data_IF_624382191807
#
_entry.id   IF_624382191807
#
_cell.length_a   1.000
_cell.length_b   1.000
_cell.length_c   1.000
_cell.angle_alpha   90.00
_cell.angle_beta   90.00
_cell.angle_gamma   90.00
#
_symmetry.space_group_name_H-M   'P 1'
#
loop_
_entity.id
_entity.type
_entity.pdbx_description
1 polymer ?
#
# COMPACT_ATOMS: atom_id res chain seq x y z
N UNK A 1 -14.46 -12.94 -13.88
CA UNK A 1 -13.39 -13.36 -12.92
C UNK A 1 -11.82 -13.18 -12.14
N UNK A 2 -11.73 -12.73 -11.27
CA UNK A 2 -10.48 -12.20 -11.11
C UNK A 2 -9.20 -12.81 -10.85
N UNK A 3 -7.86 -12.24 -11.58
CA UNK A 3 -7.05 -13.01 -12.61
C UNK A 3 -6.45 -13.78 -10.95
N UNK A 4 -5.89 -13.31 -9.86
CA UNK A 4 -5.64 -14.45 -9.09
C UNK A 4 -6.38 -15.78 -8.63
N UNK A 5 -7.76 -15.73 -9.08
CA UNK A 5 -8.50 -16.74 -9.18
C UNK A 5 -9.08 -17.67 -10.29
N UNK A 6 -7.92 -17.25 -11.45
CA UNK A 6 -7.62 -18.10 -12.23
C UNK A 6 -6.14 -19.13 -12.43
N UNK A 7 -5.33 -18.60 -11.19
CA UNK A 7 -4.51 -19.68 -11.17
C UNK A 7 -4.50 -20.52 -10.30
N UNK A 8 -5.44 -20.42 -9.63
CA UNK A 8 -6.15 -21.11 -8.51
C UNK A 8 -7.25 -22.32 -8.85
N UNK A 9 -7.58 -22.17 -10.36
CA UNK A 9 -8.80 -23.07 -10.23
C UNK A 9 -9.27 -24.39 -10.50
N UNK A 10 -7.83 -25.06 -9.87
CA UNK A 10 -7.89 -26.98 -9.54
C UNK A 10 -8.54 -26.73 -7.77
N UNK A 11 -8.33 -25.51 -7.58
CA UNK A 11 -9.29 -25.98 -5.79
C UNK A 11 -10.13 -25.54 -5.93
N UNK A 12 -10.93 -27.06 -5.29
CA UNK A 12 -12.28 -27.15 -5.05
C UNK A 12 -13.41 -26.18 -4.38
N UNK A 13 -12.50 -25.47 -3.59
CA UNK A 13 -13.11 -24.51 -3.03
C UNK A 13 -13.34 -23.41 -3.57
N UNK A 14 -12.54 -23.08 -4.59
CA UNK A 14 -12.74 -22.08 -5.31
C UNK A 14 -13.53 -22.10 -6.59
N UNK A 15 -13.30 -23.30 -6.78
CA UNK A 15 -14.58 -23.05 -8.27
C UNK A 15 -15.89 -23.60 -7.29
N UNK A 16 -16.28 -23.84 -6.02
CA UNK A 16 -17.40 -23.81 -5.36
C UNK A 16 -17.62 -22.48 -4.68
N UNK A 17 -17.14 -21.34 -4.71
CA UNK A 17 -17.33 -20.18 -4.61
C UNK A 17 -17.75 -19.55 -6.09
N UNK A 18 -16.87 -19.97 -6.73
CA UNK A 18 -17.03 -18.74 -8.60
C UNK A 18 -18.46 -19.36 -8.36
N UNK A 19 -18.83 -20.50 -8.71
CA UNK A 19 -20.10 -21.21 -8.81
C UNK A 19 -21.07 -20.67 -8.45
N UNK A 20 -21.17 -20.54 -6.92
CA UNK A 20 -22.20 -19.85 -5.81
C UNK A 20 -22.36 -18.35 -6.30
N UNK A 21 -21.63 -17.70 -6.27
CA UNK A 21 -21.05 -16.16 -6.91
C UNK A 21 -21.94 -15.90 -7.95
N UNK A 22 -21.79 -16.82 -8.83
CA UNK A 22 -22.16 -16.68 -10.33
C UNK A 22 -23.48 -17.15 -10.58
N UNK A 23 -24.44 -18.14 -9.58
CA UNK A 23 -25.75 -18.26 -9.48
C UNK A 23 -26.11 -17.13 -8.88
N UNK A 24 -25.89 -16.69 -7.75
CA UNK A 24 -26.06 -15.29 -6.97
C UNK A 24 -26.48 -14.14 -8.11
N UNK A 25 -25.15 -13.95 -8.77
CA UNK A 25 -25.27 -12.82 -10.19
C UNK A 25 -26.63 -12.99 -11.23
N UNK A 26 -26.71 -14.19 -11.54
CA UNK A 26 -27.81 -14.75 -12.37
C UNK A 26 -29.07 -14.59 -12.09
N UNK A 27 -29.04 -14.88 -10.41
CA UNK A 27 -30.56 -14.89 -9.39
C UNK A 27 -30.90 -13.12 -9.46
N UNK A 28 -30.02 -12.36 -8.84
CA UNK A 28 -29.91 -10.40 -8.96
C UNK A 28 -30.37 -9.93 -10.06
N UNK A 29 -29.44 -10.56 -11.41
CA UNK A 29 -29.72 -10.33 -12.58
C UNK A 29 -31.48 -10.06 -13.02
N UNK A 30 -31.55 -11.49 -12.62
CA UNK A 30 -33.05 -11.62 -13.36
C UNK A 30 -34.60 -11.44 -12.46
N UNK A 31 -34.03 -11.04 -11.05
CA UNK A 31 -34.79 -10.20 -10.09
C UNK A 31 -35.21 -9.05 -10.39
N UNK A 32 -34.17 -7.83 -10.93
CA UNK A 32 -33.99 -6.86 -11.48
C UNK A 32 -34.80 -6.62 -12.71
N UNK A 33 -34.21 -7.39 -13.41
CA UNK A 33 -34.80 -7.30 -14.74
C UNK A 33 -36.56 -7.73 -14.91
N UNK A 34 -37.19 -8.78 -13.96
CA UNK A 34 -38.36 -9.09 -13.59
C UNK A 34 -38.91 -8.22 -13.18
N UNK A 35 -38.71 -7.29 -12.27
CA UNK A 35 -39.45 -6.31 -11.53
C UNK A 35 -39.45 -5.09 -12.77
N UNK A 36 -38.52 -4.73 -13.37
CA UNK A 36 -38.60 -3.86 -14.64
C UNK A 36 -39.26 -3.72 -15.52
N UNK A 37 -39.55 -4.68 -16.05
CA UNK A 37 -40.24 -5.92 -16.82
C UNK A 37 -41.75 -5.81 -16.59
N UNK A 38 -42.32 -6.02 -15.09
CA UNK A 38 -43.48 -5.83 -14.71
C UNK A 38 -44.14 -4.37 -14.87
N UNK A 39 -42.99 -3.80 -14.54
CA UNK A 39 -43.61 -2.12 -14.39
C UNK A 39 -43.52 -2.10 -15.68
N UNK A 40 -42.47 -1.90 -16.62
CA UNK A 40 -42.70 -1.82 -18.01
C UNK A 40 -44.29 -2.14 -18.81
N UNK A 41 -44.64 -3.08 -18.60
CA UNK A 41 -45.41 -3.59 -18.93
C UNK A 41 -46.99 -3.19 -18.26
N UNK A 42 -47.08 -2.47 -16.96
CA UNK A 42 -47.79 -1.65 -16.34
C UNK A 42 -48.16 -0.42 -17.35
N UNK A 43 -46.84 0.49 -17.27
CA UNK A 43 -46.98 1.51 -18.32
C UNK A 43 -47.66 1.15 -19.39
N UNK A 44 -47.43 0.09 -20.52
CA UNK A 44 -47.60 -0.67 -21.91
C UNK A 44 -49.63 -0.26 -21.59
N UNK A 45 -49.65 -0.80 -20.53
CA UNK A 45 -51.15 -1.43 -20.13
C UNK A 45 -51.92 0.45 -19.66
N UNK A 46 -51.47 0.98 -19.37
CA UNK A 46 -51.87 2.51 -19.12
C UNK A 46 -51.81 2.77 -20.66
N UNK A 47 -50.99 2.83 -21.14
CA UNK A 47 -50.88 3.72 -22.98
C UNK A 47 -52.01 3.03 -23.61
N UNK A 48 -52.51 1.73 -23.35
CA UNK A 48 -53.35 0.80 -24.30
C UNK A 48 -54.66 1.78 -23.44
N UNK A 49 -54.84 1.60 -22.23
CA UNK A 49 -56.00 2.71 -21.71
C UNK A 49 -56.27 4.06 -22.28
N UNK A 50 -55.08 4.65 -21.90
CA UNK A 50 -55.14 6.00 -22.92
C UNK A 50 -55.63 5.92 -23.90
N UNK A 51 -55.13 5.02 -25.22
CA UNK A 51 -55.76 5.36 -26.45
C UNK A 51 -57.08 5.12 -26.52
N UNK A 52 -57.72 4.25 -25.82
CA UNK A 52 -59.29 3.95 -25.17
C UNK A 52 -60.03 5.47 -25.29
N UNK A 53 -59.30 6.05 -24.04
CA UNK A 53 -59.92 7.12 -23.34
C UNK A 53 -59.78 8.47 -24.79
N UNK A 54 -58.80 8.46 -25.40
CA UNK A 54 -58.03 9.21 -26.35
C UNK A 54 -59.68 9.14 -27.36
N UNK A 55 -59.86 7.79 -27.75
CA UNK A 55 -60.61 7.37 -28.80
C UNK A 55 -62.13 8.27 -28.97
N UNK A 56 -62.35 7.42 -26.97
CA UNK A 56 -63.75 7.89 -26.88
C UNK A 56 -63.93 9.57 -26.62
N UNK A 57 -63.06 10.44 -26.15
CA UNK A 57 -63.04 11.92 -26.18
C UNK A 57 -63.55 12.36 -27.51
N UNK A 58 -62.85 11.58 -28.29
CA UNK A 58 -63.14 12.65 -29.80
C UNK A 58 -64.30 12.12 -30.38
N UNK A 59 -64.50 10.81 -30.21
CA UNK A 59 -65.96 10.48 -30.74
C UNK A 59 -67.29 11.31 -30.24
N UNK A 60 -66.92 11.58 -28.61
CA UNK A 60 -67.35 12.35 -28.33
C UNK A 60 -67.46 14.08 -28.49
N UNK A 61 -66.68 14.50 -29.27
CA UNK A 61 -66.24 16.13 -29.44
C UNK A 61 -67.22 15.56 -31.06
N UNK A 62 -66.66 14.71 -31.76
CA UNK A 62 -67.63 14.82 -33.18
C UNK A 62 -69.12 14.71 -32.89
N UNK A 63 -69.28 14.15 -31.88
CA UNK A 63 -70.86 14.01 -31.36
C UNK A 63 -71.90 15.49 -30.67
N UNK A 64 -71.08 15.95 -29.88
CA UNK A 64 -70.81 17.34 -29.66
C UNK A 64 -71.13 18.66 -30.79
N UNK A 65 -70.01 18.13 -31.52
CA UNK A 65 -69.94 19.13 -33.20
C UNK A 65 -71.50 19.32 -33.52
N UNK A 66 -72.08 17.77 -33.77
CA UNK A 66 -72.80 17.19 -34.52
C UNK A 66 -74.43 17.84 -34.34
N UNK A 67 -74.73 17.97 -32.82
CA UNK A 67 -75.86 18.40 -32.31
C UNK A 67 -75.63 19.74 -31.82
N UNK A 68 -74.27 20.39 -31.82
CA UNK A 68 -74.09 21.90 -31.88
C UNK A 68 -74.65 22.76 -32.87
N UNK A 69 -74.15 21.95 -34.22
CA UNK A 69 -74.50 22.05 -35.69
C UNK A 69 -76.22 22.41 -36.03
N UNK A 70 -77.04 21.19 -35.17
CA UNK A 70 -77.96 20.72 -35.66
C UNK A 70 -79.04 21.74 -34.48
N UNK A 71 -78.47 22.24 -33.22
CA UNK A 71 -79.08 23.36 -33.05
C UNK A 71 -79.03 24.23 -33.45
N UNK A 72 -78.04 24.96 -33.71
CA UNK A 72 -78.24 26.09 -34.64
C UNK A 72 -78.64 26.37 -35.59
N UNK A 73 -79.13 25.06 -36.36
CA UNK A 73 -79.90 25.11 -37.61
C UNK A 73 -81.29 25.25 -37.13
N UNK A 74 -81.60 24.54 -36.22
CA UNK A 74 -83.04 24.59 -35.84
C UNK A 74 -83.67 25.92 -34.65
N UNK A 75 -82.64 26.81 -34.33
CA UNK A 75 -82.33 28.05 -34.02
C UNK A 75 -82.37 29.16 -34.47
N UNK A 76 -82.18 29.21 -36.16
CA UNK A 76 -82.30 29.70 -37.04
C UNK A 76 -84.10 29.33 -37.71
N UNK A 77 -84.50 28.48 -37.86
CA UNK A 77 -85.53 27.69 -38.38
C UNK A 77 -86.64 28.59 -37.16
N UNK A 78 -86.36 28.37 -36.10
CA UNK A 78 -87.18 29.00 -34.73
C UNK A 78 -87.50 30.59 -34.70
N UNK A 79 -86.43 31.01 -35.20
CA UNK A 79 -86.03 32.42 -35.71
C UNK A 79 -87.39 33.37 -36.85
N UNK A 80 -87.22 32.26 -37.59
CA UNK A 80 -88.11 32.51 -38.68
C UNK A 80 -89.76 31.87 -38.63
N UNK A 81 -89.85 31.21 -37.16
CA UNK A 81 -91.19 30.76 -36.95
C UNK A 81 -91.45 29.27 -37.72
N UNK A 82 -90.69 28.99 -37.97
CA UNK A 82 -90.77 27.66 -38.87
C UNK A 82 -90.69 26.21 -38.02
N UNK A 83 -90.38 26.60 -36.89
CA UNK A 83 -90.15 25.32 -35.72
C UNK A 83 -90.29 25.79 -34.47
N UNK A 84 -90.15 24.56 -33.41
CA UNK A 84 -90.24 24.96 -32.08
C UNK A 84 -89.04 25.17 -31.30
N UNK A 85 -88.49 25.88 -30.36
CA UNK A 85 -87.65 26.32 -29.70
C UNK A 85 -87.42 24.95 -28.72
N UNK A 86 -88.06 24.19 -28.35
CA UNK A 86 -88.01 23.15 -27.46
C UNK A 86 -87.31 21.93 -28.27
N UNK A 87 -87.16 21.58 -29.88
CA UNK A 87 -86.00 20.93 -29.87
C UNK A 87 -84.74 21.40 -29.60
N UNK A 88 -84.62 22.73 -30.08
CA UNK A 88 -83.10 23.63 -30.48
C UNK A 88 -83.20 23.30 -28.52
N UNK A 89 -83.29 23.97 -27.53
CA UNK A 89 -83.08 23.14 -26.28
C UNK A 89 -82.71 21.69 -25.72
N UNK A 90 -83.65 20.47 -26.59
CA UNK A 90 -83.05 19.77 -26.09
C UNK A 90 -81.75 19.05 -27.09
N UNK A 91 -81.53 18.95 -28.24
CA UNK A 91 -80.31 18.95 -28.64
C UNK A 91 -79.02 19.79 -27.95
N UNK A 92 -79.36 21.27 -27.86
CA UNK A 92 -78.26 21.83 -26.28
C UNK A 92 -77.93 21.13 -25.29
N UNK A 93 -78.91 20.90 -24.63
CA UNK A 93 -79.25 19.33 -23.57
C UNK A 93 -78.47 18.18 -23.58
N UNK A 94 -78.29 17.69 -24.57
CA UNK A 94 -77.62 16.49 -25.04
C UNK A 94 -76.35 16.60 -25.81
N UNK A 95 -75.79 18.04 -26.02
CA UNK A 95 -74.57 18.40 -26.60
C UNK A 95 -73.53 18.65 -25.16
N UNK A 96 -74.47 19.63 -24.13
CA UNK A 96 -73.79 19.71 -22.70
C UNK A 96 -73.81 18.76 -21.66
N UNK A 97 -74.28 17.30 -21.79
CA UNK A 97 -74.56 16.21 -21.26
C UNK A 97 -72.69 15.62 -21.68
N UNK A 98 -72.96 15.42 -23.04
CA UNK A 98 -71.73 15.02 -23.91
C UNK A 98 -70.57 15.55 -23.58
N UNK A 99 -70.58 17.04 -23.56
CA UNK A 99 -69.43 17.36 -22.98
C UNK A 99 -68.68 17.22 -21.59
N UNK A 100 -69.77 17.16 -20.45
CA UNK A 100 -69.47 16.74 -19.24
C UNK A 100 -68.82 15.59 -19.25
N UNK A 101 -69.40 14.35 -20.02
CA UNK A 101 -69.10 12.70 -20.54
C UNK A 101 -67.03 13.19 -20.99
N UNK A 102 -66.99 13.95 -21.81
CA UNK A 102 -65.87 14.01 -22.55
C UNK A 102 -64.54 14.57 -21.28
N UNK A 103 -65.31 15.60 -21.19
CA UNK A 103 -64.15 16.51 -19.98
C UNK A 103 -63.89 15.20 -18.62
N UNK A 104 -64.68 14.66 -18.06
CA UNK A 104 -64.48 13.24 -17.38
C UNK A 104 -63.48 12.29 -17.73
N UNK A 105 -63.60 11.90 -19.29
CA UNK A 105 -62.59 11.01 -19.84
C UNK A 105 -61.29 11.59 -19.95
N UNK A 106 -61.26 13.15 -20.43
CA UNK A 106 -59.93 13.91 -20.97
C UNK A 106 -59.43 14.01 -19.01
N UNK A 107 -59.84 14.32 -17.96
CA UNK A 107 -59.80 13.90 -17.25
C UNK A 107 -58.87 12.40 -16.47
N UNK A 108 -59.27 11.63 -16.64
CA UNK A 108 -59.13 10.03 -16.34
C UNK A 108 -57.70 9.74 -17.51
N UNK A 109 -57.73 10.59 -18.80
CA UNK A 109 -56.59 10.53 -19.46
C UNK A 109 -55.49 11.30 -18.76
N UNK A 110 -55.94 12.46 -18.27
CA UNK A 110 -54.47 13.12 -17.32
C UNK A 110 -54.07 12.28 -15.93
N UNK A 111 -54.58 11.78 -15.45
CA UNK A 111 -54.86 10.72 -14.46
C UNK A 111 -53.76 9.85 -14.92
N UNK A 112 -54.02 8.84 -15.99
CA UNK A 112 -53.00 7.82 -16.51
C UNK A 112 -52.24 8.24 -17.21
N UNK A 113 -51.92 9.20 -17.45
CA UNK A 113 -50.46 10.47 -18.05
C UNK A 113 -49.51 10.35 -16.28
N UNK A 114 -50.21 10.61 -15.30
CA UNK A 114 -49.29 10.90 -14.24
C UNK A 114 -48.88 9.63 -13.54
N UNK A 115 -50.04 8.22 -13.98
CA UNK A 115 -49.88 7.08 -13.07
C UNK A 115 -48.46 6.36 -14.29
N UNK A 116 -48.40 6.86 -15.19
CA UNK A 116 -47.01 6.74 -15.94
C UNK A 116 -45.96 6.98 -15.85
N UNK A 117 -46.05 8.13 -15.19
CA UNK A 117 -44.74 9.11 -14.85
C UNK A 117 -44.56 8.72 -13.39
N UNK A 118 -45.54 8.25 -12.45
CA UNK A 118 -44.84 7.72 -11.50
C UNK A 118 -44.50 6.14 -11.39
N UNK A 119 -44.76 5.49 -12.29
CA UNK A 119 -44.18 4.14 -12.61
C UNK A 119 -43.11 4.41 -13.42
N UNK A 120 -42.86 5.23 -14.33
CA UNK A 120 -40.91 5.56 -14.44
C UNK A 120 -40.30 6.07 -13.70
N UNK A 121 -40.64 6.69 -12.63
CA UNK A 121 -40.45 6.70 -11.51
C UNK A 121 -39.85 5.89 -10.28
N UNK A 122 -40.85 5.09 -10.44
CA UNK A 122 -40.67 3.51 -9.52
C UNK A 122 -39.36 2.80 -10.24
N UNK A 123 -39.08 2.78 -11.60
CA UNK A 123 -38.14 1.99 -12.71
C UNK A 123 -36.97 2.73 -12.03
N UNK A 124 -37.06 3.82 -11.92
CA UNK A 124 -35.69 4.87 -11.61
C UNK A 124 -35.42 3.92 -10.31
N UNK A 125 -36.12 4.33 -9.78
CA UNK A 125 -35.92 4.06 -7.75
C UNK A 125 -35.60 2.41 -7.48
N UNK A 126 -35.71 1.60 -8.44
CA UNK A 126 -35.50 0.09 -8.16
C UNK A 126 -34.18 0.05 -9.08
N UNK A 127 -33.86 0.47 -10.06
CA UNK A 127 -32.67 0.95 -10.51
C UNK A 127 -30.93 1.73 -9.32
N UNK A 128 -31.91 2.60 -8.95
CA UNK A 128 -30.85 3.29 -7.84
C UNK A 128 -30.71 2.64 -6.69
N UNK A 129 -31.61 1.81 -6.31
CA UNK A 129 -31.89 1.01 -5.10
C UNK A 129 -30.55 -0.39 -5.44
N UNK A 130 -30.97 -0.78 -6.62
CA UNK A 130 -29.41 -1.69 -6.63
C UNK A 130 -28.22 -1.41 -6.76
N UNK A 131 -28.36 -0.12 -7.52
CA UNK A 131 -26.47 0.41 -7.71
C UNK A 131 -26.12 1.04 -5.96
N UNK A 132 -26.67 1.43 -5.28
CA UNK A 132 -26.37 1.60 -4.12
C UNK A 132 -26.27 0.17 -3.15
N UNK A 133 -26.64 -0.50 -3.49
CA UNK A 133 -26.72 -2.18 -2.38
C UNK A 133 -25.24 -2.92 -3.31
N UNK A 134 -25.55 -2.69 -4.54
CA UNK A 134 -23.87 -3.02 -5.31
C UNK A 134 -22.82 -2.41 -4.68
N UNK A 135 -22.82 -0.76 -4.59
CA UNK A 135 -21.51 0.08 -4.20
C UNK A 135 -21.28 -0.13 -2.67
N UNK A 136 -22.35 -0.12 -1.38
CA UNK A 136 -21.98 -1.09 -0.35
C UNK A 136 -21.76 -1.83 0.13
N UNK A 137 -22.00 -2.71 -1.06
CA UNK A 137 -21.35 -4.33 -0.79
C UNK A 137 -19.91 -4.47 -1.48
N UNK A 138 -19.94 -3.62 -2.38
CA UNK A 138 -18.41 -3.85 -3.24
C UNK A 138 -17.57 -3.09 -2.14
N UNK A 139 -17.78 -2.35 -1.62
CA UNK A 139 -17.24 -1.20 -0.33
C UNK A 139 -16.72 -2.57 0.46
N UNK A 140 -17.51 -2.97 1.25
CA UNK A 140 -17.11 -3.97 2.61
C UNK A 140 -16.56 -5.16 1.71
N UNK A 141 -16.66 -5.59 0.86
CA UNK A 141 -15.48 -6.57 0.09
C UNK A 141 -14.19 -6.06 -0.21
N UNK A 142 -14.19 -4.85 -0.55
CA UNK A 142 -12.97 -4.23 -0.53
C UNK A 142 -11.90 -3.86 0.64
N UNK A 143 -12.58 -4.04 1.53
CA UNK A 143 -12.17 -3.70 2.81
C UNK A 143 -12.14 -5.13 3.26
N UNK A 144 -12.80 -6.10 3.47
CA UNK A 144 -12.12 -7.11 3.89
C UNK A 144 -10.92 -7.78 2.69
N UNK A 145 -10.97 -7.39 1.42
CA UNK A 145 -9.87 -8.24 0.99
C UNK A 145 -8.55 -7.07 1.14
N UNK A 146 -8.27 -5.62 1.45
CA UNK A 146 -7.58 -5.14 2.08
C UNK A 146 -7.09 -5.72 3.39
N UNK A 147 -7.79 -6.14 3.83
CA UNK A 147 -7.82 -6.77 5.75
C UNK A 147 -7.07 -8.22 5.24
N UNK A 148 -7.46 -8.85 4.74
CA UNK A 148 -7.14 -10.20 4.41
C UNK A 148 -5.43 -10.07 2.88
N UNK A 149 -4.93 -9.17 2.31
CA UNK A 149 -3.64 -9.17 2.03
C UNK A 149 -2.97 -8.12 2.90
N UNK A 150 -2.95 -7.81 3.97
CA UNK A 150 -2.07 -7.62 4.63
C UNK A 150 -2.05 -8.62 5.82
N UNK A 151 -2.93 -9.14 5.83
CA UNK A 151 -2.57 -10.25 6.55
C UNK A 151 -1.84 -11.66 6.06
N UNK A 152 -1.87 -11.66 4.80
CA UNK A 152 -1.46 -12.65 3.66
C UNK A 152 -0.04 -12.19 3.69
N UNK A 153 0.64 -10.94 3.28
CA UNK A 153 1.75 -10.41 3.48
C UNK A 153 2.21 -10.63 5.31
N UNK A 154 2.03 -10.49 5.95
CA UNK A 154 2.66 -10.74 7.34
C UNK A 154 2.79 -11.85 7.60
N UNK A 155 2.12 -12.91 7.29
CA UNK A 155 1.94 -14.42 7.39
C UNK A 155 3.70 -14.90 6.23
N UNK A 156 3.11 -14.21 5.21
CA UNK A 156 4.71 -14.83 3.83
C UNK A 156 5.82 -14.05 4.45
N UNK A 157 5.62 -13.09 5.17
CA UNK A 157 7.09 -12.78 6.06
C UNK A 157 6.90 -13.24 6.89
N UNK A 158 6.45 -14.25 8.13
CA UNK A 158 6.65 -15.21 8.74
C UNK A 158 7.17 -16.56 8.04
N UNK A 159 6.49 -16.84 7.28
CA UNK A 159 7.12 -18.16 6.35
C UNK A 159 8.34 -17.78 6.02
N UNK A 160 8.84 -16.59 5.23
CA UNK A 160 10.33 -16.16 4.82
C UNK A 160 10.88 -16.10 5.88
N UNK A 161 10.66 -15.95 6.88
CA UNK A 161 11.67 -16.20 8.01
C UNK A 161 11.92 -17.47 8.32
N UNK A 162 10.98 -18.62 8.33
CA UNK A 162 11.58 -19.63 8.61
C UNK A 162 13.06 -20.29 8.23
N UNK A 163 13.65 -19.93 7.01
CA UNK A 163 14.82 -19.98 6.91
C UNK A 163 15.95 -18.99 6.77
N UNK A 164 16.84 -19.21 7.82
CA UNK A 164 17.58 -17.55 8.05
C UNK A 164 18.79 -18.07 7.41
N UNK A 165 19.09 -17.23 6.56
CA UNK A 165 20.35 -16.92 5.51
C UNK A 165 20.86 -15.51 6.61
N UNK A 166 21.96 -16.34 5.52
CA UNK A 166 23.20 -15.70 6.14
C UNK A 166 22.99 -14.18 5.64
N UNK A 167 23.98 -13.19 6.48
CA UNK A 167 23.55 -11.79 6.13
C UNK A 167 24.83 -11.22 5.16
N UNK A 168 26.36 -12.40 5.28
CA UNK A 168 27.35 -11.92 4.28
C UNK A 168 27.89 -12.90 4.54
N UNK A 169 28.96 -13.39 3.46
CA UNK A 169 29.73 -14.48 3.37
C UNK A 169 30.87 -14.66 4.38
N UNK A 170 30.93 -15.54 5.26
CA UNK A 170 31.68 -15.60 6.11
C UNK A 170 32.29 -17.07 6.68
N UNK A 171 33.11 -17.00 8.06
CA UNK A 171 33.38 -18.26 8.36
C UNK A 171 32.23 -18.60 9.43
N UNK A 172 31.13 -19.62 9.83
CA UNK A 172 30.57 -19.84 11.12
C UNK A 172 31.35 -20.23 12.19
N UNK A 173 30.76 -19.60 13.28
CA UNK A 173 31.53 -19.64 14.76
C UNK A 173 30.16 -19.61 15.65
N UNK A 174 30.80 -20.69 17.04
CA UNK A 174 29.71 -20.37 17.99
C UNK A 174 28.73 -20.87 17.72
N UNK A 175 28.06 -22.22 16.87
CA UNK A 175 26.98 -22.39 17.11
C UNK A 175 26.11 -23.02 18.00
N UNK A 176 25.38 -22.90 18.63
CA UNK A 176 24.39 -23.09 20.08
C UNK A 176 23.31 -24.25 19.83
N UNK A 177 23.49 -24.64 18.57
CA UNK A 177 22.01 -25.60 18.41
C UNK A 177 22.84 -26.60 17.07
N UNK A 178 22.57 -27.67 17.71
CA UNK A 178 23.06 -28.85 17.07
C UNK A 178 21.74 -29.77 16.63
N UNK A 179 20.63 -29.85 16.78
CA UNK A 179 19.68 -30.80 16.69
C UNK A 179 18.62 -30.52 15.93
N UNK A 180 17.93 -31.44 15.20
CA UNK A 180 17.03 -31.72 13.97
C UNK A 180 16.09 -31.46 14.58
N UNK A 181 14.76 -30.62 14.76
CA UNK A 181 14.05 -30.99 15.38
C UNK A 181 13.70 -30.08 16.45
N UNK A 182 14.47 -29.37 16.88
CA UNK A 182 14.45 -28.73 18.31
C UNK A 182 13.62 -27.29 18.42
N UNK A 183 13.20 -26.49 19.45
CA UNK A 183 12.52 -25.65 19.66
C UNK A 183 13.41 -24.11 19.79
N UNK A 184 13.42 -23.39 18.98
CA UNK A 184 14.14 -22.18 18.95
C UNK A 184 13.36 -21.40 19.26
N UNK A 185 13.53 -20.32 20.68
CA UNK A 185 12.67 -19.50 20.98
C UNK A 185 13.05 -17.61 19.83
N UNK A 186 12.56 -17.15 19.83
CA UNK A 186 12.70 -15.43 18.64
C UNK A 186 13.73 -14.90 19.49
N UNK A 187 15.03 -14.57 19.54
CA UNK A 187 15.89 -13.78 19.54
C UNK A 187 17.29 -14.52 20.34
N UNK A 188 16.83 -15.92 20.19
CA UNK A 188 17.84 -16.68 20.87
C UNK A 188 19.29 -16.74 20.00
N UNK A 189 20.59 -16.37 19.89
CA UNK A 189 21.79 -16.99 18.92
C UNK A 189 21.74 -18.40 18.64
N UNK A 190 21.79 -18.07 16.94
CA UNK A 190 22.01 -19.59 16.67
C UNK A 190 23.62 -19.87 16.16
N UNK A 191 24.04 -18.55 16.04
CA UNK A 191 25.50 -19.11 15.50
C UNK A 191 25.82 -17.33 15.20
N UNK A 192 27.24 -17.15 15.13
CA UNK A 192 28.16 -16.38 14.83
C UNK A 192 28.56 -16.22 13.26
N UNK A 193 27.95 -15.02 12.17
CA UNK A 193 29.18 -15.24 11.15
C UNK A 193 30.27 -14.33 11.32
N UNK A 194 31.79 -14.63 11.05
CA UNK A 194 33.10 -14.30 10.98
C UNK A 194 33.41 -13.49 9.09
N UNK A 195 32.81 -12.34 8.89
CA UNK A 195 32.98 -12.01 7.36
C UNK A 195 34.20 -12.42 6.73
N UNK A 196 34.37 -12.87 5.72
CA UNK A 196 35.67 -12.92 5.02
C UNK A 196 35.52 -11.46 4.05
N UNK A 197 36.87 -10.76 4.39
CA UNK A 197 37.50 -9.55 3.21
C UNK A 197 37.28 -8.45 4.45
N UNK A 198 37.30 -8.61 5.65
CA UNK A 198 37.45 -7.67 6.28
C UNK A 198 39.27 -7.07 7.18
N UNK A 199 39.26 -5.95 6.16
CA UNK A 199 40.45 -5.54 6.47
C UNK A 199 41.10 -5.41 7.64
N UNK A 200 42.07 -6.33 7.48
CA UNK A 200 43.39 -6.46 9.00
C UNK A 200 43.73 -5.13 9.71
N UNK A 201 43.13 -5.08 10.71
CA UNK A 201 43.26 -3.33 11.68
C UNK A 201 44.13 -4.46 12.51
N UNK A 202 45.32 -3.65 13.18
CA UNK A 202 46.10 -4.24 14.22
C UNK A 202 45.98 -3.15 15.02
N UNK A 203 45.37 -3.76 16.03
CA UNK A 203 45.51 -3.08 17.61
C UNK A 203 46.37 -3.11 18.41
N UNK A 204 47.31 -1.43 18.97
CA UNK A 204 48.44 -1.27 19.18
C UNK A 204 47.93 -0.55 20.44
N UNK A 205 48.44 -1.26 21.90
CA UNK A 205 48.05 -0.48 23.09
C UNK A 205 49.46 0.68 23.31
N UNK A 206 49.37 1.57 22.91
CA UNK A 206 50.40 2.91 23.14
C UNK A 206 50.01 2.73 24.98
N UNK A 207 51.71 3.18 25.14
CA UNK A 207 51.73 3.48 26.90
C UNK A 207 51.12 5.55 26.58
N UNK A 208 50.89 6.03 27.80
CA UNK A 208 50.17 7.13 28.43
C UNK A 208 51.29 7.82 28.52
N UNK A 209 52.28 7.58 28.88
CA UNK A 209 53.52 8.57 28.82
C UNK A 209 54.13 8.97 27.11
N UNK A 210 53.09 8.26 26.32
CA UNK A 210 53.87 8.56 25.20
C UNK A 210 52.52 9.18 23.44
N UNK A 211 51.72 9.41 24.15
CA UNK A 211 50.16 9.55 23.63
C UNK A 211 50.81 11.16 22.69
N UNK A 212 51.37 12.34 23.45
CA UNK A 212 51.97 13.31 22.88
C UNK A 212 52.54 13.41 21.96
N UNK A 213 53.23 12.40 21.44
CA UNK A 213 53.83 11.91 20.30
C UNK A 213 53.29 11.38 18.70
N UNK A 214 52.11 10.30 19.53
CA UNK A 214 51.25 9.77 18.63
C UNK A 214 49.96 10.30 18.08
N UNK A 215 49.65 10.45 17.14
CA UNK A 215 48.77 10.89 15.96
C UNK A 215 48.23 10.01 15.13
N UNK A 216 47.15 10.10 14.44
CA UNK A 216 46.61 9.75 13.27
C UNK A 216 47.40 10.31 11.89
N UNK A 217 48.53 9.76 11.15
CA UNK A 217 48.70 9.81 9.67
C UNK A 217 50.28 9.17 9.82
N UNK A 218 51.14 8.84 10.97
CA UNK A 218 52.27 8.55 11.55
C UNK A 218 52.28 7.04 10.54
N UNK A 219 53.53 7.38 10.20
CA UNK A 219 53.87 5.65 9.91
C UNK A 219 54.17 4.66 10.61
N UNK A 220 54.29 3.18 10.82
CA UNK A 220 54.19 2.52 12.06
C UNK A 220 54.94 1.33 11.11
N UNK A 221 55.76 0.29 11.89
CA UNK A 221 55.97 -0.49 11.70
C UNK A 221 55.68 -2.26 11.87
N UNK A 222 54.76 -3.05 11.35
CA UNK A 222 54.00 -3.90 11.97
C UNK A 222 54.92 -5.21 11.92
N UNK A 223 55.21 -5.77 13.29
CA UNK A 223 56.18 -7.23 13.12
C UNK A 223 54.83 -7.90 13.81
N UNK A 224 54.55 -9.37 13.16
CA UNK A 224 53.56 -10.60 13.96
C UNK A 224 54.89 -11.01 14.63
N UNK A 225 54.56 -11.21 15.92
CA UNK A 225 55.55 -12.50 16.56
C UNK A 225 55.35 -13.59 16.82
N UNK A 226 53.57 -14.11 16.27
CA UNK A 226 54.07 -15.19 15.69
C UNK A 226 54.70 -16.02 14.80
N UNK A 227 54.84 -15.18 13.84
CA UNK A 227 55.70 -15.75 13.07
C UNK A 227 57.19 -15.58 12.74
N UNK A 228 58.48 -16.37 12.66
CA UNK A 228 59.84 -16.41 13.01
C UNK A 228 60.18 -15.38 12.40
N UNK A 229 61.06 -14.66 13.66
CA UNK A 229 61.33 -13.30 13.62
C UNK A 229 62.89 -12.86 12.52
N UNK A 230 63.47 -14.07 11.85
CA UNK A 230 64.52 -14.08 10.87
C UNK A 230 64.02 -13.96 9.74
N UNK A 231 62.77 -13.97 9.38
CA UNK A 231 62.30 -14.62 7.85
C UNK A 231 61.18 -13.79 7.56
N UNK A 232 60.40 -13.46 8.62
CA UNK A 232 59.03 -12.42 8.46
C UNK A 232 59.80 -10.90 7.87
N UNK A 233 58.91 -10.51 6.74
CA UNK A 233 59.47 -9.01 6.55
C UNK A 233 58.62 -7.90 7.74
N UNK A 234 59.03 -7.22 7.97
CA UNK A 234 58.65 -6.06 8.81
C UNK A 234 57.48 -5.44 7.56
N UNK A 235 56.00 -4.87 7.95
CA UNK A 235 55.30 -4.56 7.28
C UNK A 235 54.99 -3.11 7.51
N UNK A 236 54.72 -1.71 6.30
CA UNK A 236 54.60 -0.90 7.22
C UNK A 236 53.13 -0.68 6.93
N UNK A 237 52.50 0.55 7.94
CA UNK A 237 51.71 0.51 8.38
C UNK A 237 51.23 2.18 8.83
N UNK A 238 50.17 2.49 8.62
CA UNK A 238 49.91 3.97 9.25
C UNK A 238 48.66 3.66 10.14
N UNK A 239 49.05 5.07 11.30
CA UNK A 239 47.95 5.15 11.81
C UNK A 239 46.84 5.47 11.67
N UNK A 240 45.61 4.73 11.88
CA UNK A 240 44.75 5.35 11.32
C UNK A 240 43.45 6.40 12.23
N UNK A 241 43.90 5.76 13.55
CA UNK A 241 42.68 6.44 14.65
C UNK A 241 43.39 6.25 15.94
N UNK A 242 43.72 7.20 17.10
CA UNK A 242 44.06 7.13 18.35
C UNK A 242 43.04 7.03 19.29
N UNK A 243 42.56 6.28 20.21
CA UNK A 243 41.54 6.92 21.62
C UNK A 243 41.63 8.05 21.66
N UNK A 244 40.62 8.68 21.54
CA UNK A 244 40.55 10.13 22.14
C UNK A 244 40.56 9.67 24.19
N UNK A 245 40.50 8.99 24.48
CA UNK A 245 40.61 8.55 26.27
C UNK A 245 41.11 7.66 26.26
N UNK A 246 42.18 7.39 27.42
CA UNK A 246 42.50 6.20 28.69
C UNK A 246 41.70 5.31 28.49
N UNK A 247 42.16 4.56 28.60
CA UNK A 247 41.66 2.92 28.36
C UNK A 247 42.14 2.22 29.32
N UNK A 248 41.64 0.70 29.83
CA UNK A 248 41.86 0.02 31.45
C UNK A 248 42.26 -1.37 30.84
N UNK A 249 43.65 -1.99 30.82
CA UNK A 249 42.98 -3.09 30.15
C UNK A 249 42.44 -3.87 31.44
N UNK A 250 41.68 -5.25 31.34
CA UNK A 250 40.72 -5.71 32.45
C UNK A 250 41.63 -6.90 32.77
N UNK A 251 42.47 -7.39 31.76
CA UNK A 251 43.48 -8.43 32.39
C UNK A 251 44.68 -7.93 33.51
N UNK A 252 45.32 -6.92 32.99
CA UNK A 252 46.67 -5.82 33.38
C UNK A 252 46.55 -4.69 34.52
N UNK A 253 44.78 -3.86 34.47
CA UNK A 253 44.70 -2.67 35.15
C UNK A 253 45.66 -1.79 34.87
N UNK A 254 46.34 -2.03 33.65
CA UNK A 254 47.21 -1.06 33.26
C UNK A 254 46.49 -0.06 32.27
N UNK A 255 46.68 1.26 32.45
CA UNK A 255 46.18 2.05 31.69
C UNK A 255 46.82 2.50 30.09
N UNK A 256 46.21 2.38 29.14
CA UNK A 256 46.34 2.28 27.74
C UNK A 256 45.83 3.63 27.14
N UNK A 257 46.00 3.68 25.68
CA UNK A 257 45.50 4.77 24.36
C UNK A 257 45.58 3.33 23.53
N UNK A 258 44.36 3.32 22.24
CA UNK A 258 44.50 2.16 21.56
C UNK A 258 44.43 2.91 19.95
N UNK A 259 45.56 2.24 19.74
CA UNK A 259 45.85 3.27 18.57
C UNK A 259 45.47 2.05 17.01
N UNK A 260 44.88 2.29 16.13
CA UNK A 260 44.37 1.50 15.09
C UNK A 260 45.40 1.76 13.89
N UNK A 261 46.43 0.74 13.92
CA UNK A 261 47.30 0.51 12.53
C UNK A 261 47.02 -0.20 11.63
N UNK A 262 46.92 0.56 10.53
CA UNK A 262 46.34 0.06 9.09
C UNK A 262 47.16 -0.47 8.83
N UNK A 263 47.43 -1.56 8.12
CA UNK A 263 48.31 -2.65 6.87
C UNK A 263 47.99 -2.11 5.18
N UNK A 264 48.51 -1.99 4.84
CA UNK A 264 48.06 -1.89 2.93
C UNK A 264 47.99 -2.98 2.57
N UNK A 265 46.89 -3.82 1.90
CA UNK A 265 46.99 -5.24 1.11
C UNK A 265 48.29 -5.45 0.12
N UNK A 266 49.43 -4.37 -0.39
CA UNK A 266 50.45 -4.80 -1.00
C UNK A 266 51.59 -5.00 -0.23
N UNK A 267 51.46 -4.66 1.46
CA UNK A 267 52.03 -4.64 2.22
C UNK A 267 51.97 -5.90 2.73
N UNK A 268 50.76 -6.36 2.84
CA UNK A 268 50.21 -7.78 3.67
C UNK A 268 50.49 -9.28 2.44
N UNK A 269 50.60 -8.53 1.15
CA UNK A 269 51.03 -9.40 0.05
C UNK A 269 52.43 -9.77 0.18
N UNK A 270 53.42 -9.43 1.07
CA UNK A 270 55.08 -9.99 1.20
C UNK A 270 54.99 -10.75 1.83
N UNK A 271 53.36 -10.79 2.91
CA UNK A 271 53.99 -12.15 3.78
C UNK A 271 53.58 -14.16 3.04
N UNK A 272 53.97 -14.47 1.96
CA UNK A 272 54.58 -15.29 1.16
C UNK A 272 53.00 -15.84 1.57
N UNK A 273 51.98 -16.09 1.21
CA UNK A 273 51.05 -17.04 1.32
C UNK A 273 50.52 -17.22 3.09
N UNK A 274 51.26 -16.91 4.01
CA UNK A 274 50.69 -17.13 5.62
C UNK A 274 49.63 -16.45 5.98
N UNK A 275 48.68 -17.55 6.33
CA UNK A 275 47.46 -16.84 6.34
C UNK A 275 47.38 -15.91 7.93
N UNK A 276 46.77 -14.84 8.15
CA UNK A 276 47.18 -14.08 8.82
C UNK A 276 45.37 -14.52 9.85
N UNK A 277 45.44 -14.88 11.14
CA UNK A 277 43.84 -14.98 11.88
C UNK A 277 44.07 -13.78 13.18
N UNK A 278 42.87 -13.38 13.61
CA UNK A 278 42.38 -12.93 14.37
C UNK A 278 43.08 -13.13 15.55
N UNK A 279 43.15 -12.03 16.49
CA UNK A 279 43.57 -12.78 17.51
C UNK A 279 45.23 -12.88 17.96
N UNK A 280 45.94 -12.65 16.73
CA UNK A 280 47.26 -13.42 16.73
C UNK A 280 48.15 -11.90 17.77
N UNK A 281 49.10 -12.24 18.29
CA UNK A 281 49.93 -10.97 18.63
C UNK A 281 51.32 -10.59 17.46
N UNK A 282 51.28 -9.16 17.81
CA UNK A 282 52.06 -8.17 17.01
C UNK A 282 52.46 -7.16 17.52
N UNK A 283 53.68 -6.62 17.38
CA UNK A 283 54.84 -5.70 17.87
C UNK A 283 54.72 -4.40 17.19
N UNK A 284 54.24 -3.51 17.49
CA UNK A 284 53.99 -2.58 16.58
C UNK A 284 55.18 -0.94 17.35
N UNK A 285 55.92 -0.75 16.25
CA UNK A 285 56.67 0.41 16.00
C UNK A 285 56.30 1.61 15.47
N UNK A 286 55.41 2.72 16.08
CA UNK A 286 55.19 4.02 15.32
C UNK A 286 56.08 4.81 15.23
N UNK A 287 56.39 5.23 14.38
CA UNK A 287 57.96 6.58 13.98
C UNK A 287 57.18 8.20 14.60
N UNK A 288 57.48 8.32 15.63
CA UNK A 288 56.95 9.78 15.77
C UNK A 288 58.24 11.04 15.49
N UNK A 289 58.98 10.61 14.37
CA UNK A 289 59.60 11.51 14.13
C UNK A 289 61.38 11.02 13.86
N UNK A 290 61.80 11.93 13.18
CA UNK A 290 63.37 11.76 13.41
C UNK A 290 64.19 12.80 14.44
N UNK A 291 64.87 12.54 14.97
CA UNK A 291 65.98 13.52 16.06
C UNK A 291 67.10 13.77 15.95
N UNK A 292 67.39 14.66 15.38
CA UNK A 292 69.17 14.88 15.21
C UNK A 292 69.44 14.90 16.89
N UNK A 293 71.00 14.32 16.51
CA UNK A 293 71.50 14.29 18.07
C UNK A 293 71.86 15.95 18.94
N UNK A 294 72.06 16.72 17.58
CA UNK A 294 71.85 18.30 18.55
C UNK A 294 70.41 18.63 19.38
N UNK A 295 69.59 18.14 18.80
CA UNK A 295 68.26 18.12 19.46
C UNK A 295 67.78 17.68 21.17
N UNK A 296 68.82 16.29 21.33
CA UNK A 296 69.03 15.53 22.04
C UNK A 296 69.85 16.22 23.25
N UNK A 297 70.80 17.24 22.67
CA UNK A 297 71.80 17.53 23.81
C UNK A 297 71.41 19.36 24.11
N UNK A 298 70.09 19.78 23.65
CA UNK A 298 69.61 21.00 23.78
C UNK A 298 68.48 20.91 24.91
N UNK A 299 67.54 19.31 24.38
CA UNK A 299 66.36 19.86 25.08
C UNK A 299 66.42 20.31 26.40
N UNK A 300 67.18 19.91 27.25
CA UNK A 300 67.06 20.22 28.64
C UNK A 300 67.20 21.81 29.26
N UNK A 301 67.82 22.07 28.27
CA UNK A 301 68.22 23.75 28.15
C UNK A 301 66.68 24.61 27.85
N UNK A 302 66.40 24.23 26.82
CA UNK A 302 65.18 24.64 26.16
C UNK A 302 64.02 24.31 27.33
N UNK A 303 64.16 23.30 27.69
CA UNK A 303 62.53 22.70 28.82
C UNK A 303 62.93 23.18 30.11
N UNK A 304 64.15 23.80 30.57
CA UNK A 304 64.15 24.14 31.67
C UNK A 304 64.18 25.81 31.69
N UNK A 305 64.42 26.60 30.52
CA UNK A 305 64.13 27.85 30.16
C UNK A 305 62.22 27.82 30.03
N UNK A 306 61.88 27.09 29.39
CA UNK A 306 60.24 27.54 28.88
C UNK A 306 59.29 26.77 30.83
N UNK A 307 59.94 25.85 31.00
CA UNK A 307 59.40 25.84 32.29
C UNK A 307 59.69 26.95 33.65
N UNK A 308 60.97 28.29 33.49
CA UNK A 308 60.89 29.26 34.29
C UNK A 308 60.41 30.22 33.58
N UNK A 309 59.46 30.37 32.60
CA UNK A 309 59.11 31.28 32.06
C UNK A 309 57.28 31.12 31.81
N UNK A 310 56.89 30.18 32.68
CA UNK A 310 55.77 29.54 33.34
C UNK A 310 55.44 29.50 34.57
N UNK A 311 56.37 29.69 35.35
CA UNK A 311 56.04 29.98 36.23
C UNK A 311 55.57 31.71 36.77
N UNK A 312 54.30 31.98 37.12
CA UNK A 312 53.74 33.25 37.64
C UNK A 312 52.15 32.89 37.64
#
# INVERSE_FOLDING_TARGET
>A
IPDALKQEEQDLRVREAIQVEQQTFNARRSSIKGEVSLLRQRIEQLQEQMRGLDALSKSKQQRITSYTSEASDFGELAKRGFSDKLRQRELERAASELEGERAQHLSDLSRAKLQISETELQILQVQKKFQTEVAEQLREVQSRLFDLHERMRALQDTVTRIEVRAPASGTIVGMSTHTVGGVISPGTAILDIVPQGEQLIVEAHVQVTDIDKVHPGLQAEVRFSAFKSRTTPVLEGQVQTVSADRLTDRATNMPYYLARVRVSDTELSKLEGQTLLPGMPAEVIIKTGERTLLQYLLQPFTDAAARSFREK
#
